data_IF_402414128085
#
_entry.id   IF_402414128085
#
_cell.length_a   1.000
_cell.length_b   1.000
_cell.length_c   1.000
_cell.angle_alpha   90.00
_cell.angle_beta   90.00
_cell.angle_gamma   90.00
#
_symmetry.space_group_name_H-M   'P 1'
#
loop_
_entity.id
_entity.type
_entity.pdbx_description
1 polymer ?
#
# COMPACT_ATOMS: atom_id res chain seq x y z
N UNK A 1 -14.49 -21.25 19.35
CA UNK A 1 -15.18 -21.86 18.70
C UNK A 1 -14.56 -22.06 17.42
N UNK A 2 -13.51 -22.89 17.12
CA UNK A 2 -12.49 -22.99 16.25
C UNK A 2 -13.21 -23.45 14.48
N UNK A 3 -13.09 -22.37 13.49
CA UNK A 3 -13.61 -22.36 12.35
C UNK A 3 -12.43 -23.04 11.65
N UNK A 4 -12.85 -24.72 11.60
CA UNK A 4 -11.91 -25.87 10.57
C UNK A 4 -11.98 -25.11 9.05
N UNK A 5 -11.03 -24.23 8.67
CA UNK A 5 -10.99 -24.30 6.68
C UNK A 5 -10.90 -25.37 6.84
N UNK A 6 -11.98 -25.91 5.47
CA UNK A 6 -11.77 -26.84 5.08
C UNK A 6 -10.80 -26.52 3.95
N UNK A 7 -9.93 -27.66 3.96
CA UNK A 7 -8.83 -27.84 2.85
C UNK A 7 -9.60 -28.61 1.69
N UNK A 8 -9.85 -27.29 0.41
CA UNK A 8 -10.32 -27.71 -0.70
C UNK A 8 -9.38 -28.56 -0.96
N UNK A 9 -9.25 -29.67 -2.06
CA UNK A 9 -8.49 -30.73 -2.51
C UNK A 9 -7.97 -29.84 -3.68
N UNK A 10 -6.76 -29.78 -3.53
CA UNK A 10 -5.90 -29.50 -4.90
C UNK A 10 -6.59 -29.78 -6.58
N UNK A 11 -6.51 -29.19 -6.74
CA UNK A 11 -7.03 -29.43 -8.49
C UNK A 11 -6.18 -30.40 -9.05
N UNK A 12 -6.31 -31.33 -9.29
CA UNK A 12 -6.23 -32.82 -10.07
C UNK A 12 -5.30 -31.76 -11.55
N UNK A 13 -4.29 -31.62 -11.54
CA UNK A 13 -3.71 -30.80 -12.76
C UNK A 13 -3.39 -31.82 -13.56
N UNK A 14 -2.49 -33.51 -12.99
CA UNK A 14 -2.07 -34.48 -13.38
C UNK A 14 -0.68 -34.07 -13.03
N UNK A 15 0.39 -34.44 -14.20
CA UNK A 15 1.75 -34.57 -14.22
C UNK A 15 2.26 -33.29 -14.02
N UNK A 16 2.86 -32.88 -13.25
CA UNK A 16 3.93 -31.67 -13.36
C UNK A 16 5.05 -32.27 -13.96
N UNK A 17 5.37 -31.33 -15.15
CA UNK A 17 6.92 -31.36 -15.72
C UNK A 17 7.98 -29.96 -15.39
N UNK A 18 8.72 -30.34 -14.38
CA UNK A 18 9.63 -28.85 -14.39
C UNK A 18 10.64 -28.85 -15.56
N UNK A 19 10.29 -27.49 -16.28
CA UNK A 19 11.11 -27.39 -17.21
C UNK A 19 12.53 -26.80 -17.03
N UNK A 20 12.48 -25.81 -15.88
CA UNK A 20 13.37 -24.80 -15.25
C UNK A 20 13.35 -24.30 -14.05
N UNK A 21 14.56 -24.45 -12.81
CA UNK A 21 14.40 -24.51 -11.47
C UNK A 21 16.34 -24.23 -11.62
N UNK A 22 16.36 -22.95 -11.11
CA UNK A 22 17.53 -22.33 -10.60
C UNK A 22 17.49 -21.14 -9.73
N UNK A 23 18.52 -21.18 -8.98
CA UNK A 23 19.04 -19.98 -8.06
C UNK A 23 18.89 -18.75 -8.36
N UNK A 24 17.92 -17.54 -7.88
CA UNK A 24 18.27 -16.07 -8.97
C UNK A 24 18.97 -15.30 -7.50
N UNK A 25 19.17 -15.77 -6.07
CA UNK A 25 20.00 -14.79 -5.37
C UNK A 25 19.48 -15.68 -4.24
N UNK A 26 20.58 -15.57 -3.26
CA UNK A 26 20.79 -16.32 -1.69
C UNK A 26 19.34 -16.52 -1.19
N UNK A 27 18.69 -18.21 -1.48
CA UNK A 27 17.77 -18.64 -0.75
C UNK A 27 16.28 -18.20 -1.68
N UNK A 28 16.60 -17.59 -3.14
CA UNK A 28 15.46 -17.51 -3.98
C UNK A 28 15.90 -18.06 -5.21
N UNK A 29 14.30 -18.88 -5.41
CA UNK A 29 14.61 -19.49 -6.69
C UNK A 29 13.48 -19.69 -7.30
N UNK A 30 13.73 -19.70 -9.04
CA UNK A 30 12.79 -19.16 -10.21
C UNK A 30 12.63 -21.07 -10.56
N UNK A 31 11.59 -21.35 -10.46
CA UNK A 31 11.03 -22.67 -11.30
C UNK A 31 9.33 -22.23 -12.19
N UNK A 32 9.77 -23.21 -12.50
CA UNK A 32 8.74 -23.23 -14.25
C UNK A 32 8.40 -24.54 -14.52
N UNK A 33 7.08 -24.50 -14.30
CA UNK A 33 6.53 -26.08 -14.37
C UNK A 33 5.29 -25.89 -15.89
N UNK A 34 5.75 -27.08 -15.94
CA UNK A 34 4.07 -27.55 -16.80
C UNK A 34 3.13 -28.24 -16.83
N UNK A 35 2.02 -28.20 -16.52
CA UNK A 35 1.33 -29.41 -16.54
C UNK A 35 0.53 -29.52 -17.96
N UNK A 36 0.82 -31.00 -18.38
CA UNK A 36 0.54 -31.31 -19.96
C UNK A 36 -1.04 -31.98 -19.79
N UNK A 37 -1.90 -32.28 -18.73
CA UNK A 37 -3.23 -32.84 -18.56
C UNK A 37 -3.99 -31.35 -18.79
N UNK A 38 -3.68 -30.09 -18.22
CA UNK A 38 -4.27 -29.15 -18.70
C UNK A 38 -3.32 -27.84 -19.50
N UNK A 39 -3.56 -27.18 -20.10
CA UNK A 39 -1.96 -26.24 -21.06
C UNK A 39 -2.44 -25.50 -20.11
N UNK A 40 -1.58 -25.67 -19.18
CA UNK A 40 -0.88 -24.82 -17.92
C UNK A 40 0.14 -24.45 -17.69
N UNK A 41 1.10 -23.46 -17.50
CA UNK A 41 2.51 -23.24 -17.55
C UNK A 41 2.41 -22.44 -16.25
N UNK A 42 2.62 -22.86 -15.22
CA UNK A 42 3.11 -21.92 -13.60
C UNK A 42 4.81 -21.74 -14.06
N UNK A 43 4.54 -20.03 -13.68
CA UNK A 43 6.50 -19.58 -13.16
C UNK A 43 6.26 -19.36 -11.67
N UNK A 44 6.87 -19.55 -11.10
CA UNK A 44 6.73 -19.44 -9.54
C UNK A 44 8.67 -19.04 -9.26
N UNK A 45 8.32 -18.01 -7.96
CA UNK A 45 9.35 -17.91 -7.43
C UNK A 45 9.22 -18.77 -5.69
N UNK A 46 10.20 -19.22 -4.98
CA UNK A 46 10.41 -19.35 -3.94
C UNK A 46 10.89 -18.55 -3.37
N UNK A 47 11.21 -18.36 -1.72
CA UNK A 47 11.95 -17.44 -1.30
C UNK A 47 11.90 -17.68 0.17
N UNK A 48 13.38 -18.28 0.74
CA UNK A 48 13.48 -18.42 1.96
C UNK A 48 13.40 -17.12 3.16
N UNK A 49 12.09 -17.02 3.71
CA UNK A 49 11.87 -15.44 4.56
C UNK A 49 12.81 -15.73 5.90
N UNK A 50 13.20 -16.48 6.19
CA UNK A 50 14.54 -17.32 7.52
C UNK A 50 15.34 -16.10 7.07
N UNK A 51 16.11 -16.10 6.16
CA UNK A 51 17.25 -15.32 5.73
C UNK A 51 16.87 -13.46 6.28
N UNK A 52 17.48 -13.17 6.88
CA UNK A 52 17.72 -11.73 7.43
C UNK A 52 17.73 -10.87 6.09
N UNK A 53 18.49 -10.97 5.09
CA UNK A 53 18.83 -9.93 3.74
C UNK A 53 17.40 -10.38 2.71
N UNK A 54 16.80 -11.12 2.48
CA UNK A 54 15.52 -11.79 1.80
C UNK A 54 14.27 -10.41 2.18
N UNK A 55 13.10 -9.86 1.84
CA UNK A 55 12.34 -9.04 1.84
C UNK A 55 11.56 -9.09 0.55
N UNK A 56 10.37 -9.15 1.21
CA UNK A 56 8.82 -9.13 -0.43
C UNK A 56 8.87 -7.24 -0.16
N UNK A 57 8.67 -6.64 -1.16
CA UNK A 57 8.40 -5.36 -1.13
C UNK A 57 7.07 -5.07 -1.95
N UNK A 58 5.94 -4.61 -1.46
CA UNK A 58 5.15 -3.32 -2.36
C UNK A 58 5.48 -2.05 -2.90
N UNK A 59 5.50 -2.10 -4.23
CA UNK A 59 5.70 -0.50 -4.57
C UNK A 59 5.11 -0.15 -5.34
N UNK A 60 4.51 0.97 -5.53
CA UNK A 60 3.80 1.97 -6.77
C UNK A 60 4.81 2.22 -8.07
N UNK A 61 4.21 2.66 -8.92
CA UNK A 61 4.32 2.94 -9.94
C UNK A 61 5.02 4.68 -9.82
N UNK A 62 6.25 4.73 -10.67
CA UNK A 62 6.87 5.79 -10.08
C UNK A 62 6.76 6.08 -8.43
N UNK A 63 6.42 5.44 -7.47
CA UNK A 63 6.38 6.10 -6.26
C UNK A 63 5.37 7.08 -6.27
N UNK A 64 3.95 6.58 -7.36
CA UNK A 64 3.04 7.59 -7.37
C UNK A 64 1.89 7.21 -7.31
N UNK A 65 0.65 7.74 -6.56
CA UNK A 65 -0.71 7.38 -6.49
C UNK A 65 -1.02 8.85 -6.32
N UNK A 66 -2.41 8.95 -7.42
CA UNK A 66 -2.46 8.14 -8.40
C UNK A 66 -1.34 8.19 -9.33
N UNK A 67 -0.81 6.92 -10.29
CA UNK A 67 -0.09 7.81 -11.45
C UNK A 67 -0.36 6.91 -12.80
N UNK A 68 -1.21 7.99 -13.63
CA UNK A 68 -1.26 7.81 -14.93
C UNK A 68 -0.48 7.54 -15.96
N UNK A 69 1.30 7.85 -15.91
CA UNK A 69 2.41 7.78 -16.87
C UNK A 69 2.05 6.08 -16.85
N UNK A 70 2.18 5.46 -15.34
CA UNK A 70 2.27 4.03 -15.32
C UNK A 70 4.11 3.45 -15.65
N UNK A 71 4.18 2.11 -14.85
CA UNK A 71 5.63 2.19 -14.97
C UNK A 71 5.42 0.77 -15.36
N UNK A 72 6.60 -0.15 -15.98
CA UNK A 72 6.76 -1.43 -16.42
C UNK A 72 7.17 -2.08 -15.33
N UNK A 73 6.80 -3.34 -15.04
CA UNK A 73 7.72 -3.88 -13.84
C UNK A 73 8.75 -4.01 -13.92
N UNK A 74 9.40 -4.06 -15.38
CA UNK A 74 10.86 -4.61 -15.52
C UNK A 74 11.67 -3.06 -15.04
N UNK A 75 11.21 -1.73 -15.29
CA UNK A 75 11.37 -0.46 -15.01
C UNK A 75 11.23 0.04 -13.93
N UNK A 76 10.48 -0.56 -12.80
CA UNK A 76 10.48 -0.63 -11.34
C UNK A 76 11.57 -1.12 -10.74
N UNK A 77 11.67 -2.74 -11.67
CA UNK A 77 12.91 -3.25 -10.90
C UNK A 77 14.18 -2.74 -11.13
N UNK A 78 14.52 -2.34 -12.14
CA UNK A 78 15.61 -1.70 -12.66
C UNK A 78 15.78 -0.23 -11.64
N UNK A 79 15.04 0.58 -11.45
CA UNK A 79 14.96 1.83 -10.69
C UNK A 79 14.71 1.32 -8.83
N UNK A 80 14.87 0.37 -8.65
CA UNK A 80 14.68 0.07 -7.15
C UNK A 80 16.20 -0.81 -7.06
N UNK A 81 16.87 -1.24 -8.28
CA UNK A 81 17.98 -1.90 -7.97
C UNK A 81 19.14 -1.16 -7.55
N UNK A 82 19.82 -1.00 -6.73
CA UNK A 82 21.25 -0.23 -6.35
C UNK A 82 22.17 -1.17 -5.23
N UNK A 83 23.27 -0.80 -4.67
CA UNK A 83 24.18 -0.76 -4.03
C UNK A 83 23.38 -1.59 -2.66
N UNK A 84 23.45 -2.83 -2.33
CA UNK A 84 22.68 -3.23 -0.92
C UNK A 84 21.42 -3.59 -0.81
N UNK A 85 20.58 -3.96 -2.36
CA UNK A 85 19.46 -4.05 -2.87
C UNK A 85 19.50 -3.97 -4.08
N UNK A 86 18.90 -5.59 -4.12
CA UNK A 86 18.79 -6.09 -5.38
C UNK A 86 17.30 -6.78 -5.80
N UNK A 87 16.33 -6.18 -6.68
CA UNK A 87 15.51 -7.02 -7.25
C UNK A 87 15.76 -8.06 -7.79
N UNK A 88 15.26 -9.48 -7.23
CA UNK A 88 15.89 -10.66 -7.95
C UNK A 88 14.73 -11.06 -8.66
N UNK A 89 13.65 -10.59 -8.35
CA UNK A 89 12.56 -11.31 -9.21
C UNK A 89 11.27 -10.18 -8.53
N UNK A 90 10.07 -9.98 -9.73
CA UNK A 90 8.78 -8.79 -9.57
C UNK A 90 8.20 -9.57 -10.66
N UNK A 91 6.71 -9.30 -9.94
CA UNK A 91 5.24 -9.41 -10.32
C UNK A 91 4.13 -8.34 -10.05
N UNK A 92 3.66 -8.07 -11.44
CA UNK A 92 2.04 -7.32 -11.18
C UNK A 92 1.34 -7.76 -10.10
N UNK A 93 0.63 -7.24 -9.38
CA UNK A 93 -0.45 -7.67 -8.33
C UNK A 93 -1.51 -6.92 -8.46
N UNK A 94 -3.00 -7.23 -7.63
CA UNK A 94 -4.29 -6.25 -8.08
C UNK A 94 -4.12 -5.92 -9.34
N UNK A 95 -5.98 -5.42 -9.55
CA UNK A 95 -6.48 -4.62 -10.52
C UNK A 95 -5.79 -3.31 -10.07
N UNK A 96 -6.24 -2.32 -10.79
CA UNK A 96 -5.73 -1.16 -11.37
C UNK A 96 -7.43 -0.09 -12.24
N UNK A 97 -7.66 0.74 -12.07
CA UNK A 97 -8.27 1.76 -12.60
C UNK A 97 -7.33 2.51 -14.01
N UNK A 98 -7.18 1.82 -15.07
CA UNK A 98 -6.89 2.26 -16.43
C UNK A 98 -6.65 4.07 -16.45
N UNK A 99 -7.86 4.80 -16.06
CA UNK A 99 -8.47 5.56 -16.63
C UNK A 99 -8.00 6.68 -15.17
N UNK A 100 -7.77 6.54 -13.88
CA UNK A 100 -7.65 7.22 -12.30
C UNK A 100 -6.12 6.75 -12.27
N UNK A 101 -5.08 5.42 -12.84
CA UNK A 101 -3.39 5.43 -12.26
C UNK A 101 -4.12 4.80 -10.93
N UNK A 102 -4.97 4.19 -10.35
CA UNK A 102 -4.73 3.85 -8.90
C UNK A 102 -4.99 2.14 -8.68
N UNK A 103 -4.41 1.48 -8.22
CA UNK A 103 -5.02 0.68 -7.56
C UNK A 103 -6.56 0.04 -7.61
N UNK A 104 -7.07 -0.82 -7.19
CA UNK A 104 -8.40 -1.17 -6.91
C UNK A 104 -8.38 -1.98 -5.33
N UNK A 105 -7.58 -2.27 -5.04
CA UNK A 105 -7.50 -3.31 -3.47
C UNK A 105 -6.68 -2.33 -2.35
N UNK A 106 -6.76 -2.60 -1.31
CA UNK A 106 -5.85 -2.00 -0.38
C UNK A 106 -4.62 -2.28 -0.66
N UNK A 107 -3.60 -1.00 -0.67
CA UNK A 107 -2.22 -0.93 -0.58
C UNK A 107 -1.32 -0.37 0.86
N UNK A 108 -0.50 -1.48 1.26
CA UNK A 108 0.49 -0.84 2.12
C UNK A 108 1.66 -1.05 1.63
N UNK A 109 2.50 -0.46 2.07
CA UNK A 109 4.27 -0.82 2.35
C UNK A 109 5.25 0.31 3.37
N UNK A 110 6.40 -0.38 3.70
CA UNK A 110 6.44 -0.76 5.16
C UNK A 110 6.12 0.18 6.43
N UNK A 111 5.16 -0.27 6.65
CA UNK A 111 3.54 0.35 7.70
C UNK A 111 2.76 1.38 6.88
N UNK A 112 3.36 1.87 5.79
CA UNK A 112 2.05 3.34 5.08
C UNK A 112 1.61 2.95 4.56
N UNK A 113 -0.01 3.24 4.60
CA UNK A 113 -1.19 2.81 3.71
C UNK A 113 -1.06 3.20 2.25
N UNK A 114 -1.04 3.36 0.73
CA UNK A 114 -0.57 4.48 0.15
C UNK A 114 -1.61 4.26 -0.56
N UNK A 115 -2.77 3.05 -0.63
CA UNK A 115 -4.30 3.39 -0.86
C UNK A 115 -4.92 2.83 -0.12
N UNK A 116 -6.18 3.00 0.05
CA UNK A 116 -7.50 2.30 0.70
C UNK A 116 -8.80 2.19 -0.08
N UNK A 117 -9.10 1.29 -0.55
CA UNK A 117 -10.66 1.14 -1.03
C UNK A 117 -11.20 0.67 0.16
N UNK A 118 -12.09 0.38 0.49
CA UNK A 118 -13.11 -0.80 0.98
C UNK A 118 -14.05 -1.43 0.63
N UNK A 119 -13.33 -2.50 -0.79
CA UNK A 119 -13.88 -3.01 -1.70
C UNK A 119 -14.00 -4.41 -0.93
N UNK A 120 -14.14 -4.51 0.17
CA UNK A 120 -13.78 -6.35 0.64
C UNK A 120 -13.42 -7.54 0.20
N UNK A 121 -12.10 -6.51 -0.84
CA UNK A 121 -11.43 -7.88 -1.57
C UNK A 121 -10.21 -8.47 -0.48
N UNK A 122 -10.24 -9.76 -1.13
CA UNK A 122 -8.78 -10.49 -0.05
C UNK A 122 -7.34 -9.92 -0.32
N UNK A 123 -6.81 -9.68 0.51
CA UNK A 123 -5.12 -8.79 0.64
C UNK A 123 -4.15 -10.06 1.07
N UNK A 124 -2.97 -10.17 0.21
CA UNK A 124 -1.93 -10.86 0.83
C UNK A 124 -1.18 -9.40 1.46
N UNK A 125 -0.83 -9.81 2.96
CA UNK A 125 0.41 -9.21 3.60
C UNK A 125 1.35 -10.21 3.97
N UNK A 126 2.70 -9.52 4.56
CA UNK A 126 3.86 -9.57 5.12
C UNK A 126 3.98 -8.56 5.95
N UNK A 127 3.85 -9.22 7.83
CA UNK A 127 4.65 -8.63 8.89
C UNK A 127 5.92 -8.19 8.68
N UNK A 128 6.18 -7.11 9.64
CA UNK A 128 7.72 -6.89 9.97
C UNK A 128 8.06 -8.38 10.22
N UNK A 129 7.92 -9.45 11.15
CA UNK A 129 8.31 -10.84 11.38
C UNK A 129 8.30 -11.75 10.27
N UNK A 130 7.96 -11.30 9.27
CA UNK A 130 7.98 -11.77 7.90
C UNK A 130 6.85 -13.09 7.60
N UNK A 131 6.18 -12.88 8.69
CA UNK A 131 4.79 -13.69 8.83
C UNK A 131 3.79 -13.42 7.64
N UNK A 132 3.47 -14.28 6.49
CA UNK A 132 2.49 -14.16 5.12
C UNK A 132 1.03 -14.61 5.94
N UNK A 133 0.17 -14.21 5.54
CA UNK A 133 -1.06 -13.86 5.29
C UNK A 133 -1.97 -13.85 4.55
N UNK A 134 -3.21 -13.77 4.26
CA UNK A 134 -4.13 -13.63 3.43
C UNK A 134 -5.45 -13.56 4.03
N UNK A 135 -6.36 -12.13 4.00
CA UNK A 135 -7.22 -11.85 4.69
C UNK A 135 -8.34 -11.05 4.21
N UNK A 136 -9.26 -10.39 4.36
CA UNK A 136 -10.51 -9.70 3.86
C UNK A 136 -10.07 -7.87 5.30
N UNK A 137 -9.60 -6.82 4.65
CA UNK A 137 -9.13 -5.90 5.50
C UNK A 137 -10.41 -5.13 5.35
N UNK A 138 -10.32 -4.66 6.68
CA UNK A 138 -11.38 -3.65 7.10
C UNK A 138 -10.54 -2.62 7.53
N UNK A 139 -9.52 -1.30 6.76
CA UNK A 139 -9.05 -0.29 7.30
C UNK A 139 -9.84 0.59 8.02
N UNK A 140 -8.98 0.54 9.67
CA UNK A 140 -10.07 1.59 10.22
C UNK A 140 -8.68 2.56 10.51
N UNK A 141 -9.06 4.57 10.29
CA UNK A 141 -8.03 5.19 10.52
C UNK A 141 -8.89 6.11 11.00
N UNK A 142 -8.68 6.69 12.03
CA UNK A 142 -8.61 8.49 12.33
C UNK A 142 -7.67 9.49 12.76
N UNK A 143 -8.38 10.62 12.55
CA UNK A 143 -7.17 11.76 13.08
C UNK A 143 -8.34 12.64 14.56
N UNK A 144 -7.39 12.31 15.08
CA UNK A 144 -8.29 12.95 16.90
C UNK A 144 -7.21 14.61 16.94
N UNK A 145 -7.98 15.10 16.71
CA UNK A 145 -8.02 16.92 16.62
C UNK A 145 -8.14 17.64 17.71
N UNK A 146 -6.84 18.54 17.74
CA UNK A 146 -6.42 19.38 18.92
C UNK A 146 -7.83 19.41 19.94
N UNK A 147 -8.40 19.58 19.17
CA UNK A 147 -10.23 20.43 20.29
C UNK A 147 -10.87 18.69 21.25
N UNK A 148 -9.93 17.75 20.66
CA UNK A 148 -10.46 16.24 21.36
C UNK A 148 -11.57 15.47 20.69
N UNK A 149 -12.08 16.09 19.10
CA UNK A 149 -12.73 15.46 18.40
C UNK A 149 -11.86 14.26 17.62
N UNK A 150 -12.55 13.55 17.00
CA UNK A 150 -11.72 12.15 16.33
C UNK A 150 -12.76 12.41 14.97
N UNK A 151 -11.84 12.14 13.88
CA UNK A 151 -12.41 12.39 12.65
C UNK A 151 -12.51 10.91 12.00
N UNK A 152 -12.74 10.07 11.45
CA UNK A 152 -12.41 9.03 10.44
C UNK A 152 -12.08 9.24 9.04
N UNK A 153 -10.97 8.87 8.84
CA UNK A 153 -10.00 9.06 7.65
C UNK A 153 -10.13 7.63 6.71
N UNK A 154 -11.67 8.72 5.68
CA UNK A 154 -12.01 7.88 4.53
C UNK A 154 -11.52 7.58 3.44
N UNK A 155 -10.16 7.88 3.04
CA UNK A 155 -9.48 7.79 1.88
C UNK A 155 -7.88 7.97 2.57
N UNK A 156 -6.87 7.61 1.23
CA UNK A 156 -5.81 7.74 1.32
C UNK A 156 -5.13 7.92 0.01
N UNK A 157 -4.40 9.29 -0.75
CA UNK A 157 -3.76 9.62 -1.37
C UNK A 157 -4.77 9.98 -3.01
N UNK A 158 -6.33 9.73 -2.74
CA UNK A 158 -7.19 10.16 -4.06
C UNK A 158 -7.67 11.27 -4.00
N UNK A 159 -7.88 11.82 -5.29
CA UNK A 159 -8.09 13.06 -5.95
C UNK A 159 -9.58 12.98 -5.56
N UNK A 160 -10.12 14.25 -4.78
CA UNK A 160 -11.41 14.76 -4.24
C UNK A 160 -12.45 14.42 -5.84
N UNK A 161 -12.29 14.78 -6.59
CA UNK A 161 -13.39 14.46 -7.48
C UNK A 161 -13.92 13.36 -7.93
N UNK A 162 -13.30 11.96 -7.17
CA UNK A 162 -13.92 11.19 -7.03
C UNK A 162 -14.50 10.05 -5.86
N UNK A 163 -14.37 10.77 -5.08
CA UNK A 163 -14.65 10.33 -3.58
C UNK A 163 -15.88 11.44 -2.48
N UNK A 164 -16.76 10.98 -1.89
CA UNK A 164 -17.63 11.67 -1.02
C UNK A 164 -17.51 11.13 -0.09
N UNK A 165 -15.87 11.46 0.28
CA UNK A 165 -15.34 11.27 1.63
C UNK A 165 -15.13 12.33 1.93
N UNK A 166 -15.18 12.53 3.51
CA UNK A 166 -15.16 14.02 4.14
C UNK A 166 -13.50 14.06 4.72
N UNK A 167 -13.06 13.26 4.96
CA UNK A 167 -11.79 13.13 4.79
C UNK A 167 -10.63 12.29 4.29
N UNK A 168 -9.74 13.33 3.89
CA UNK A 168 -8.39 12.69 3.10
C UNK A 168 -7.01 12.60 4.08
N UNK A 169 -6.66 11.67 3.77
CA UNK A 169 -4.94 11.73 3.99
C UNK A 169 -4.25 11.51 2.85
N UNK A 170 -3.50 12.54 2.48
CA UNK A 170 -2.38 12.67 1.20
C UNK A 170 -0.93 12.55 2.21
N UNK A 171 -0.39 11.33 1.55
CA UNK A 171 0.80 10.70 2.00
C UNK A 171 1.92 11.18 1.27
N UNK A 172 3.81 10.88 1.74
CA UNK A 172 4.50 11.80 0.67
C UNK A 172 4.14 10.27 -0.63
N UNK A 173 2.89 9.97 -1.19
CA UNK A 173 2.90 9.15 -1.71
C UNK A 173 2.54 10.01 -3.25
N UNK A 174 1.51 11.19 -2.69
CA UNK A 174 0.32 11.34 -3.10
C UNK A 174 1.56 12.29 -4.58
N UNK A 175 0.55 12.10 -5.66
CA UNK A 175 1.51 12.66 -6.78
C UNK A 175 0.01 14.48 -7.96
N UNK A 176 -1.06 14.06 -6.78
CA UNK A 176 -1.81 15.07 -7.21
C UNK A 176 -2.03 16.41 -6.31
N UNK A 177 -2.25 17.77 -6.93
CA UNK A 177 -2.75 18.51 -6.65
C UNK A 177 -3.94 18.44 -6.45
N UNK A 178 -4.83 18.45 -5.20
CA UNK A 178 -5.85 18.75 -4.47
C UNK A 178 -6.53 20.00 -4.72
N UNK A 179 -7.59 20.40 -5.68
CA UNK A 179 -8.18 21.53 -5.37
C UNK A 179 -9.31 21.29 -5.07
N UNK A 180 -9.90 21.65 -4.02
CA UNK A 180 -11.84 21.15 -3.48
C UNK A 180 -11.35 22.36 -2.45
N UNK A 181 -12.83 22.80 -2.41
CA UNK A 181 -13.34 23.65 -1.18
C UNK A 181 -13.44 22.34 0.23
N UNK A 182 -13.07 22.94 1.27
CA UNK A 182 -12.28 22.49 2.32
C UNK A 182 -11.35 23.12 3.06
N UNK A 183 -11.21 22.25 4.39
CA UNK A 183 -9.77 22.81 5.03
C UNK A 183 -8.06 21.95 4.45
N UNK A 184 -7.36 22.23 4.61
CA UNK A 184 -6.16 21.59 4.41
C UNK A 184 -5.38 21.92 5.76
N UNK A 185 -4.46 20.93 6.10
CA UNK A 185 -3.74 20.53 7.47
C UNK A 185 -2.68 19.89 7.23
N UNK A 186 -1.16 20.72 6.85
CA UNK A 186 0.10 20.06 6.96
C UNK A 186 0.55 19.50 8.44
N UNK A 187 1.06 18.61 8.22
CA UNK A 187 1.41 17.57 9.10
C UNK A 187 2.70 17.10 9.34
N UNK A 188 3.47 16.68 10.28
CA UNK A 188 4.77 16.53 9.98
C UNK A 188 4.77 15.36 11.58
N UNK A 189 4.71 13.70 10.84
CA UNK A 189 4.91 12.54 12.14
C UNK A 189 6.15 12.90 12.70
N UNK A 190 5.65 12.95 14.04
CA UNK A 190 6.81 13.11 15.13
C UNK A 190 7.47 11.68 15.33
N UNK A 191 7.28 10.43 14.46
CA UNK A 191 7.34 9.22 15.09
C UNK A 191 7.62 8.02 13.61
N UNK A 192 7.55 6.95 13.87
CA UNK A 192 7.64 6.31 12.17
C UNK A 192 6.02 6.09 12.18
N UNK A 193 5.61 5.86 11.26
CA UNK A 193 4.42 6.00 10.39
C UNK A 193 4.23 4.48 10.74
N UNK A 194 3.58 3.29 11.37
CA UNK A 194 3.34 1.79 11.07
C UNK A 194 2.14 1.73 11.43
N UNK A 195 1.71 0.67 10.09
CA UNK A 195 0.11 0.17 10.78
C UNK A 195 0.36 -0.73 11.98
N UNK A 196 -0.34 -0.17 13.45
CA UNK A 196 0.45 -1.42 14.06
C UNK A 196 -1.35 -1.15 15.19
N UNK A 197 -1.74 -0.27 14.98
CA UNK A 197 -3.14 0.26 15.71
C UNK A 197 -2.78 1.48 17.18
N UNK A 198 -1.12 1.72 17.36
CA UNK A 198 -0.82 2.44 18.22
C UNK A 198 -1.26 4.20 17.26
N UNK A 199 -1.48 5.30 18.11
CA UNK A 199 -1.61 6.57 17.40
C UNK A 199 -0.40 6.62 17.17
N UNK A 200 0.09 7.91 16.01
CA UNK A 200 1.10 8.88 15.71
C UNK A 200 1.36 10.00 16.02
N UNK A 201 1.88 10.90 16.55
CA UNK A 201 1.35 12.46 16.97
C UNK A 201 1.77 12.82 15.68
N UNK A 202 1.48 14.10 15.15
CA UNK A 202 1.86 14.68 13.87
C UNK A 202 1.71 15.93 14.85
N UNK A 203 3.06 17.05 14.60
CA UNK A 203 2.74 17.97 14.15
C UNK A 203 2.40 18.88 13.14
N UNK A 204 1.00 19.96 13.62
CA UNK A 204 0.22 20.66 12.08
C UNK A 204 1.53 21.88 12.11
N UNK A 205 1.69 21.64 11.08
CA UNK A 205 2.48 23.01 10.19
C UNK A 205 2.51 24.25 9.64
N UNK A 206 0.76 23.80 9.13
CA UNK A 206 -0.04 24.85 8.54
C UNK A 206 -1.26 24.66 8.33
N UNK A 207 -2.66 25.54 8.33
CA UNK A 207 -3.90 25.10 8.48
C UNK A 207 -3.98 26.36 7.29
N UNK A 208 -4.50 25.59 6.30
CA UNK A 208 -4.85 26.57 4.71
C UNK A 208 -6.39 25.62 4.36
N UNK A 209 -7.12 26.97 3.79
CA UNK A 209 -8.53 26.81 3.33
C UNK A 209 -7.74 26.72 1.48
N UNK A 210 -6.62 26.94 1.26
CA UNK A 210 -5.88 26.31 -0.08
C UNK A 210 -5.26 25.05 -0.18
N UNK A 211 -5.15 24.46 -1.33
CA UNK A 211 -4.90 23.46 -1.47
C UNK A 211 -3.33 23.53 -1.05
N UNK A 212 -2.72 22.62 -0.08
CA UNK A 212 -1.55 22.55 0.54
C UNK A 212 -0.57 21.06 0.07
N UNK A 213 0.61 21.31 -0.14
CA UNK A 213 1.53 19.89 -0.99
C UNK A 213 2.15 19.24 0.02
N UNK A 214 2.27 17.82 -0.26
CA UNK A 214 3.11 17.16 0.34
C UNK A 214 4.76 17.31 -0.03
N UNK A 215 5.21 16.46 1.13
CA UNK A 215 6.73 16.31 0.71
C UNK A 215 7.29 15.23 1.48
N UNK A 216 8.77 14.97 1.29
CA UNK A 216 8.94 13.51 1.77
C UNK A 216 8.62 13.37 3.07
N UNK A 217 8.73 14.28 3.87
CA UNK A 217 8.23 13.94 5.08
C UNK A 217 6.94 14.83 6.03
N UNK A 218 6.40 15.51 4.94
CA UNK A 218 4.93 15.95 5.24
C UNK A 218 3.57 15.04 4.92
N UNK A 219 2.96 15.22 6.05
CA UNK A 219 1.26 14.76 4.92
C UNK A 219 0.29 16.00 4.99
N UNK A 220 -0.57 16.00 4.52
CA UNK A 220 -1.45 16.69 4.28
C UNK A 220 -3.17 16.14 4.41
N UNK A 221 -3.73 16.40 5.48
CA UNK A 221 -5.04 16.02 6.04
C UNK A 221 -6.09 17.07 5.19
N UNK A 222 -6.85 16.76 4.49
CA UNK A 222 -7.90 17.32 3.55
C UNK A 222 -8.90 16.60 4.67
N UNK A 223 -10.00 18.47 5.38
CA UNK A 223 -11.65 17.89 5.76
C UNK A 223 -12.33 18.75 4.79
N UNK A 224 -13.35 17.79 4.44
CA UNK A 224 -14.50 18.80 3.37
C UNK A 224 -15.48 19.12 4.41
N UNK A 225 -15.61 20.38 4.17
CA UNK A 225 -16.83 21.58 4.58
C UNK A 225 -17.10 21.27 6.13
N UNK A 226 -15.98 21.61 6.75
CA UNK A 226 -16.28 21.30 8.93
C UNK A 226 -15.09 23.16 9.02
N UNK A 227 -15.74 23.05 10.36
CA UNK A 227 -15.30 24.65 10.51
C UNK A 227 -14.24 23.79 11.76
N UNK A 228 -13.81 23.02 11.71
CA UNK A 228 -13.10 22.28 12.71
C UNK A 228 -11.68 23.29 12.37
N UNK A 229 -11.09 23.04 13.44
CA UNK A 229 -10.17 24.31 14.04
C UNK A 229 -8.60 23.31 14.13
N UNK A 230 -7.68 23.62 13.57
CA UNK A 230 -6.49 22.89 14.34
C UNK A 230 -5.46 24.08 13.87
N UNK A 231 -4.31 24.43 14.97
CA UNK A 231 -3.59 25.76 14.71
C UNK A 231 -2.04 25.10 14.57
N UNK A 232 -1.82 25.59 13.89
CA UNK A 232 0.38 25.45 13.61
C UNK A 232 0.53 25.50 15.23
N UNK A 233 1.42 24.54 15.27
CA UNK A 233 2.01 24.07 16.50
C UNK A 233 1.21 23.18 17.30
N UNK A 234 0.03 23.00 17.01
CA UNK A 234 -0.69 21.91 17.99
C UNK A 234 0.04 20.26 17.69
N UNK A 235 -0.61 19.40 18.44
CA UNK A 235 -0.31 17.67 17.87
C UNK A 235 -1.64 17.45 17.66
N UNK A 236 -1.70 16.79 16.70
CA UNK A 236 -3.13 15.70 15.96
C UNK A 236 -2.51 14.36 16.37
N UNK A 237 -3.38 13.63 16.29
CA UNK A 237 -3.12 12.06 16.53
C UNK A 237 -3.84 11.35 15.70
#
# INVERSE_FOLDING_TARGET
MGILAGQAAAPDWGVADTLEHYEIGPGIQYIKIRYESVPLTLWATTIDMTNPYNAIEQVQSNNAVPDLSRELVQDMSKRLTRPGHKVCAAFNHDFFSYDAGICIGLNASNGLISWSSGSGRSTFAITQDKTASVFFPVPQCSASLPTGESVAIDQFNWGIGYTNGDCVLFTNLNALTLDAEGRYIKLRPLGDWIINGEPTACEVLEVSDSPLQTSESDFVLFLRNTKRDALPGCLLY
#
